data_IF_713311076779
#
_entry.id   IF_713311076779
#
_cell.length_a   1.000
_cell.length_b   1.000
_cell.length_c   1.000
_cell.angle_alpha   90.00
_cell.angle_beta   90.00
_cell.angle_gamma   90.00
#
_symmetry.space_group_name_H-M   'P 1'
#
loop_
_entity.id
_entity.type
_entity.pdbx_description
1 polymer ?
#
# COMPACT_ATOMS: atom_id res chain seq x y z
N UNK A 1 3.30 4.99 15.36
CA UNK A 1 3.77 5.49 14.34
C UNK A 1 3.15 5.18 12.92
N UNK A 2 3.20 5.93 12.05
CA UNK A 2 1.85 5.79 10.64
C UNK A 2 3.40 5.74 9.57
N UNK A 3 2.85 4.66 8.90
CA UNK A 3 3.29 3.67 7.65
C UNK A 3 2.47 3.93 6.88
N UNK A 4 2.99 5.35 5.69
CA UNK A 4 2.26 5.86 4.69
C UNK A 4 2.74 4.83 3.34
N UNK A 5 1.66 4.30 2.58
CA UNK A 5 1.86 3.68 0.80
C UNK A 5 1.05 4.52 0.45
N UNK A 6 1.78 5.65 -0.53
CA UNK A 6 1.86 6.15 -1.95
C UNK A 6 1.72 5.30 -2.88
N UNK A 7 0.98 6.23 -3.67
CA UNK A 7 0.75 5.67 -5.35
C UNK A 7 2.32 5.45 -6.07
N UNK A 8 2.95 4.68 -6.81
CA UNK A 8 3.71 4.85 -7.44
C UNK A 8 3.87 6.03 -8.44
N UNK A 9 4.70 6.91 -8.93
CA UNK A 9 4.74 8.29 -9.57
C UNK A 9 4.96 8.13 -11.05
N UNK A 10 6.27 7.01 -10.77
CA UNK A 10 6.97 7.00 -12.38
C UNK A 10 5.84 5.98 -13.10
N UNK A 11 6.18 6.67 -14.03
CA UNK A 11 5.64 5.98 -15.70
C UNK A 11 5.53 4.35 -15.83
N UNK A 12 4.66 3.78 -15.50
CA UNK A 12 4.75 2.31 -16.16
C UNK A 12 5.25 1.52 -15.17
N UNK A 13 5.08 2.50 -13.94
CA UNK A 13 5.31 1.37 -12.42
C UNK A 13 4.22 1.02 -12.34
N UNK A 14 4.21 -0.24 -12.00
CA UNK A 14 2.42 -1.31 -11.79
C UNK A 14 2.77 -1.82 -10.00
N UNK A 15 4.17 -1.57 -9.63
CA UNK A 15 3.94 -2.18 -8.14
C UNK A 15 3.44 -1.32 -6.90
N UNK A 16 3.58 -2.01 -5.65
CA UNK A 16 2.68 -1.24 -4.97
C UNK A 16 3.78 -1.70 -4.01
N UNK A 17 4.25 -0.51 -2.97
CA UNK A 17 5.15 -0.91 -1.81
C UNK A 17 4.57 -1.89 -0.57
N UNK A 18 3.82 -2.37 -0.62
CA UNK A 18 2.98 -3.36 0.69
C UNK A 18 1.57 -4.43 -0.44
N UNK A 19 1.60 -5.02 0.16
CA UNK A 19 -0.04 -5.73 -0.20
C UNK A 19 -0.87 -5.83 0.76
N UNK A 20 -2.21 -6.29 0.71
CA UNK A 20 -3.26 -6.23 1.45
C UNK A 20 -2.50 -7.05 2.45
N UNK A 21 -1.76 -8.64 2.18
CA UNK A 21 -1.64 -8.86 3.49
C UNK A 21 -0.38 -8.71 4.44
N UNK A 22 0.51 -7.91 3.86
CA UNK A 22 1.87 -7.15 4.51
C UNK A 22 1.23 -5.89 5.32
N UNK A 23 0.63 -5.34 4.49
CA UNK A 23 -0.57 -4.35 5.11
C UNK A 23 -1.24 -5.39 6.74
N UNK A 24 -2.02 -6.55 6.52
CA UNK A 24 -2.61 -6.45 7.91
C UNK A 24 -1.84 -7.38 8.88
N UNK A 25 -0.53 -7.66 8.16
CA UNK A 25 0.50 -7.86 9.42
C UNK A 25 1.11 -6.98 9.72
N UNK A 26 1.60 -5.65 9.52
CA UNK A 26 2.24 -3.94 10.15
C UNK A 26 1.15 -3.66 10.89
N UNK A 27 -0.39 -3.80 10.52
CA UNK A 27 -1.69 -3.21 11.54
C UNK A 27 -1.80 -4.90 12.91
N UNK A 28 -1.31 -5.64 12.40
CA UNK A 28 -1.09 -6.66 13.82
C UNK A 28 -0.02 -6.25 14.58
N UNK A 29 0.99 -5.71 14.06
CA UNK A 29 1.87 -5.23 14.74
C UNK A 29 1.95 -4.10 15.93
N UNK A 30 0.77 -3.45 15.68
CA UNK A 30 0.52 -2.73 16.10
C UNK A 30 0.47 -0.86 15.48
N UNK A 31 1.30 -1.45 14.16
CA UNK A 31 1.33 0.49 13.53
C UNK A 31 -0.08 0.68 12.85
N UNK A 32 0.10 1.83 12.73
CA UNK A 32 -1.04 2.56 11.21
C UNK A 32 -0.48 2.58 10.10
N UNK A 33 -1.38 2.20 9.25
CA UNK A 33 -1.36 1.89 8.05
C UNK A 33 -2.09 3.02 7.18
N UNK A 34 -1.89 4.02 6.48
CA UNK A 34 -2.20 4.70 5.40
C UNK A 34 -2.16 4.53 3.57
N UNK A 35 -2.80 4.16 3.53
CA UNK A 35 -2.77 3.99 1.33
C UNK A 35 -3.32 4.99 1.26
N UNK A 36 -2.78 5.06 0.04
CA UNK A 36 -3.36 6.45 -0.72
C UNK A 36 -4.40 5.64 -1.92
N UNK A 37 -5.58 6.44 -2.13
CA UNK A 37 -6.55 5.60 -2.98
C UNK A 37 -5.99 5.31 -4.21
N UNK A 38 -6.08 3.89 -5.06
CA UNK A 38 -5.90 3.72 -6.00
C UNK A 38 -4.33 3.39 -6.15
N UNK A 39 -3.32 3.63 -4.68
CA UNK A 39 -1.87 2.77 -4.74
C UNK A 39 -1.80 1.41 -5.67
N UNK A 40 -2.52 0.80 -5.15
CA UNK A 40 -2.94 -0.66 -5.27
C UNK A 40 -3.58 -0.80 -7.12
N UNK A 41 -3.89 -0.27 -7.37
CA UNK A 41 -4.98 -0.47 -8.48
C UNK A 41 -4.20 -1.28 -9.95
N UNK A 42 -2.79 -0.49 -10.00
CA UNK A 42 -2.17 -1.10 -11.12
C UNK A 42 -1.06 -2.11 -10.47
N UNK A 43 -1.46 -3.29 -9.27
CA UNK A 43 -0.90 -3.93 -8.91
C UNK A 43 -2.04 -4.94 -8.42
N UNK A 44 -3.39 -4.31 -9.43
CA UNK A 44 -4.52 -5.25 -9.30
C UNK A 44 -4.93 -5.44 -7.61
N UNK A 45 -4.77 -4.72 -7.11
CA UNK A 45 -5.04 -4.72 -5.90
C UNK A 45 -6.28 -3.75 -5.76
N UNK A 46 -7.52 -3.64 -5.39
CA UNK A 46 -8.56 -2.78 -5.10
C UNK A 46 -8.04 -2.20 -3.64
N UNK A 47 -8.63 -1.08 -3.09
CA UNK A 47 -8.83 -0.43 -1.82
C UNK A 47 -9.42 -0.90 -0.53
#
# INVERSE_FOLDING_TARGET
MIIGIPRESLPGETRVAATPQTVGQIIKLGYTVVVESGAGAASSFSD
#
